data_IF_716457042047
#
_entry.id   IF_716457042047
#
_cell.length_a   1.000
_cell.length_b   1.000
_cell.length_c   1.000
_cell.angle_alpha   90.00
_cell.angle_beta   90.00
_cell.angle_gamma   90.00
#
_symmetry.space_group_name_H-M   'P 1'
#
loop_
_entity.id
_entity.type
_entity.pdbx_description
1 polymer ?
#
# COMPACT_ATOMS: atom_id res chain seq x y z
N UNK A 1 86.57 -28.23 -29.05
CA UNK A 1 86.68 -26.63 -29.63
C UNK A 1 85.41 -26.10 -28.07
N UNK A 2 85.60 -25.63 -27.73
CA UNK A 2 85.76 -24.11 -27.38
C UNK A 2 84.83 -23.39 -28.09
N UNK A 3 84.19 -21.84 -27.55
CA UNK A 3 84.67 -21.20 -26.63
C UNK A 3 83.85 -20.71 -26.11
N UNK A 4 84.10 -20.37 -24.02
CA UNK A 4 83.75 -19.05 -23.41
C UNK A 4 83.20 -18.22 -24.39
N UNK A 5 82.05 -17.23 -23.45
CA UNK A 5 81.25 -16.04 -23.58
C UNK A 5 80.53 -15.73 -22.06
N UNK A 6 81.74 -14.80 -21.34
CA UNK A 6 81.01 -14.35 -20.16
C UNK A 6 80.64 -12.91 -20.51
N UNK A 7 79.22 -12.54 -19.89
CA UNK A 7 78.72 -11.29 -19.86
C UNK A 7 77.59 -10.99 -18.86
N UNK A 8 77.13 -11.08 -17.53
CA UNK A 8 78.00 -9.93 -16.44
C UNK A 8 77.48 -10.49 -14.87
N UNK A 9 77.75 -9.90 -13.70
CA UNK A 9 77.15 -9.95 -12.51
C UNK A 9 77.42 -8.46 -12.06
N UNK A 10 75.86 -8.50 -11.65
CA UNK A 10 75.69 -7.41 -10.73
C UNK A 10 74.29 -7.14 -9.68
N UNK A 11 74.91 -7.13 -8.49
CA UNK A 11 73.38 -6.77 -7.54
C UNK A 11 72.90 -5.42 -7.25
N UNK A 12 71.63 -5.10 -7.46
CA UNK A 12 71.06 -3.66 -6.78
C UNK A 12 70.03 -3.79 -6.51
N UNK A 13 69.69 -3.45 -4.58
CA UNK A 13 68.67 -3.27 -4.85
C UNK A 13 67.62 -2.17 -4.48
N UNK A 14 66.08 -1.96 -5.38
CA UNK A 14 65.49 -0.81 -4.91
C UNK A 14 63.97 -0.92 -5.15
N UNK A 15 63.35 -0.94 -3.83
CA UNK A 15 62.06 -1.74 -3.49
C UNK A 15 61.46 -0.21 -3.29
N UNK A 16 60.47 0.16 -4.27
CA UNK A 16 59.61 1.20 -4.14
C UNK A 16 57.80 0.94 -5.00
N UNK A 17 57.39 0.55 -3.54
CA UNK A 17 55.88 0.24 -3.29
C UNK A 17 54.83 0.20 -4.09
N UNK A 18 53.88 -0.58 -4.61
CA UNK A 18 52.80 -1.06 -4.95
C UNK A 18 51.64 -0.05 -4.17
N UNK A 19 51.63 0.70 -4.67
CA UNK A 19 50.49 1.71 -3.97
C UNK A 19 48.58 1.34 -4.80
N UNK A 20 48.23 0.27 -4.17
CA UNK A 20 46.94 -0.33 -3.96
C UNK A 20 45.87 0.62 -3.96
N UNK A 21 44.82 0.88 -5.15
CA UNK A 21 44.16 1.73 -5.03
C UNK A 21 42.90 1.07 -4.06
N UNK A 22 42.35 1.92 -3.22
CA UNK A 22 41.12 2.51 -2.67
C UNK A 22 39.56 1.40 -2.21
N UNK A 23 39.84 0.34 -1.35
CA UNK A 23 39.09 -0.41 -1.41
C UNK A 23 37.99 0.02 -0.26
N UNK A 24 38.50 1.39 0.42
CA UNK A 24 37.61 2.30 1.22
C UNK A 24 36.76 2.69 0.26
N UNK A 25 37.07 3.48 -1.25
CA UNK A 25 35.90 4.02 -2.06
C UNK A 25 35.39 3.14 -2.63
N UNK A 26 35.55 2.35 -2.75
CA UNK A 26 34.24 1.19 -3.03
C UNK A 26 33.13 0.79 -2.20
N UNK A 27 33.50 0.71 -0.59
CA UNK A 27 32.61 0.28 0.26
C UNK A 27 32.00 1.84 0.53
N UNK A 28 32.14 2.84 0.36
CA UNK A 28 31.50 3.95 0.82
C UNK A 28 30.37 4.28 -0.54
N UNK A 29 30.84 4.04 -1.76
CA UNK A 29 29.93 4.53 -3.23
C UNK A 29 28.75 2.86 -2.87
N UNK A 30 29.63 1.76 -2.60
CA UNK A 30 28.00 0.44 -1.97
C UNK A 30 26.97 1.19 -1.25
N UNK A 31 27.74 1.86 -0.17
CA UNK A 31 26.67 2.34 0.40
C UNK A 31 25.99 3.41 0.73
N UNK A 32 26.54 4.48 -0.61
CA UNK A 32 25.79 5.26 -1.09
C UNK A 32 24.64 5.10 -2.08
N UNK A 33 24.65 3.78 -2.91
CA UNK A 33 23.70 3.33 -3.67
C UNK A 33 22.60 2.68 -2.50
N UNK A 34 22.97 1.93 -1.67
CA UNK A 34 22.22 1.04 -0.95
C UNK A 34 21.12 2.41 0.08
N UNK A 35 21.87 3.11 0.51
CA UNK A 35 20.84 4.28 1.13
C UNK A 35 19.78 5.05 -0.09
N UNK A 36 20.44 5.29 -1.72
CA UNK A 36 19.99 6.01 -2.25
C UNK A 36 18.53 4.76 -2.56
N UNK A 37 18.96 3.44 -2.60
CA UNK A 37 18.04 2.28 -3.00
C UNK A 37 16.86 2.45 -2.09
N UNK A 38 17.43 2.35 -0.65
CA UNK A 38 16.05 2.79 0.36
C UNK A 38 15.15 3.56 0.26
N UNK A 39 16.04 4.85 -0.04
CA UNK A 39 15.10 6.38 -0.37
C UNK A 39 14.18 6.26 -1.40
N UNK A 40 14.41 5.18 -2.65
CA UNK A 40 13.51 4.81 -3.54
C UNK A 40 12.52 4.41 -3.22
N UNK A 41 12.53 3.82 -2.00
CA UNK A 41 10.88 2.40 -2.00
C UNK A 41 10.61 3.41 -0.21
N UNK A 42 10.65 4.12 -0.01
CA UNK A 42 10.13 5.20 0.38
C UNK A 42 8.82 5.84 -0.71
N UNK A 43 7.52 5.55 -0.55
CA UNK A 43 6.44 5.94 -1.63
C UNK A 43 6.58 7.24 -1.07
N UNK A 44 6.59 7.89 -2.37
CA UNK A 44 6.18 9.36 -2.74
C UNK A 44 5.09 10.04 -2.64
N UNK A 45 4.14 8.78 -2.41
CA UNK A 45 2.29 9.53 -1.40
C UNK A 45 3.08 10.11 -0.60
N UNK A 46 3.22 11.40 -1.07
CA UNK A 46 3.31 12.21 0.37
C UNK A 46 1.75 11.89 0.81
N UNK A 47 1.54 11.76 1.95
CA UNK A 47 0.32 12.16 2.93
C UNK A 47 -0.30 13.36 2.37
N UNK A 48 -1.83 12.85 1.60
CA UNK A 48 -2.62 14.33 1.17
C UNK A 48 -2.94 14.91 2.34
N UNK A 49 -2.61 15.78 2.44
CA UNK A 49 -3.20 16.78 3.20
C UNK A 49 -4.63 16.64 3.90
N UNK A 50 -4.74 15.62 5.00
CA UNK A 50 -6.30 15.28 5.68
C UNK A 50 -7.09 16.55 6.02
N UNK A 51 -7.89 16.87 5.27
CA UNK A 51 -8.35 17.97 5.45
C UNK A 51 -9.23 18.32 6.94
N UNK A 52 -9.74 17.16 7.31
CA UNK A 52 -9.77 17.28 8.75
C UNK A 52 -9.59 15.72 9.36
N UNK A 53 -8.56 15.62 10.56
CA UNK A 53 -8.48 14.44 11.28
C UNK A 53 -10.05 13.68 11.69
N UNK A 54 -10.88 13.91 11.49
CA UNK A 54 -12.15 13.08 11.68
C UNK A 54 -12.34 12.01 9.66
N UNK A 55 -11.64 12.70 8.86
CA UNK A 55 -11.70 12.02 7.84
C UNK A 55 -10.33 11.36 7.69
N UNK A 56 -9.34 11.55 8.41
CA UNK A 56 -8.06 10.73 8.63
C UNK A 56 -8.10 9.76 9.37
N UNK A 57 -9.09 9.65 9.77
CA UNK A 57 -9.84 8.47 10.90
C UNK A 57 -10.60 7.03 10.43
N UNK A 58 -11.44 8.13 9.39
CA UNK A 58 -12.34 7.35 8.24
C UNK A 58 -11.09 6.50 7.58
N UNK A 59 -10.06 7.32 6.84
CA UNK A 59 -8.97 6.66 5.91
C UNK A 59 -8.34 5.80 6.60
N UNK A 60 -7.97 5.71 8.05
CA UNK A 60 -7.50 4.95 8.48
C UNK A 60 -8.23 3.71 8.73
N UNK A 61 -9.30 3.30 9.31
CA UNK A 61 -10.05 2.74 9.39
C UNK A 61 -10.65 1.86 8.33
N UNK A 62 -10.59 2.70 7.13
CA UNK A 62 -10.70 1.96 5.87
C UNK A 62 -9.74 1.24 5.24
N UNK A 63 -8.06 1.66 5.48
CA UNK A 63 -7.21 1.07 4.85
C UNK A 63 -6.87 -0.52 5.99
N UNK A 64 -7.35 -0.77 7.07
CA UNK A 64 -7.30 -1.24 8.05
C UNK A 64 -8.62 -3.04 7.71
N UNK A 65 -9.62 -2.20 7.29
CA UNK A 65 -10.58 -3.27 7.21
C UNK A 65 -10.23 -3.74 5.61
N UNK A 66 -10.06 -2.89 4.66
CA UNK A 66 -9.66 -3.33 3.28
C UNK A 66 -8.69 -4.01 3.21
N UNK A 67 -7.87 -4.15 4.56
CA UNK A 67 -6.51 -4.35 3.94
C UNK A 67 -5.73 -3.64 3.11
N UNK A 68 -5.46 -2.68 2.57
CA UNK A 68 -4.77 -2.13 1.52
C UNK A 68 -4.29 -0.85 1.96
N UNK A 69 -2.67 -0.64 2.13
CA UNK A 69 -1.76 0.42 2.23
C UNK A 69 -2.29 1.92 1.88
N UNK A 70 -3.06 1.66 0.51
CA UNK A 70 -3.17 3.46 0.07
C UNK A 70 -4.31 2.66 -0.42
N UNK A 71 -5.64 3.73 -0.10
CA UNK A 71 -6.82 3.69 -1.10
C UNK A 71 -6.83 4.95 -1.90
N UNK A 72 -7.91 5.08 -2.69
CA UNK A 72 -7.81 6.21 -3.73
C UNK A 72 -8.68 7.86 -2.69
N UNK A 73 -7.90 8.74 -2.60
CA UNK A 73 -8.37 9.62 -2.03
C UNK A 73 -9.67 10.49 -2.00
N UNK A 74 -9.90 10.06 -3.17
CA UNK A 74 -11.05 11.05 -4.19
C UNK A 74 -12.12 10.27 -3.42
N UNK A 75 -12.28 8.91 -4.02
CA UNK A 75 -13.35 7.87 -3.42
C UNK A 75 -13.32 7.69 -1.70
N UNK A 76 -12.20 8.20 -1.15
CA UNK A 76 -12.58 8.02 0.46
C UNK A 76 -13.11 9.32 0.65
N UNK A 77 -13.32 10.28 -0.10
CA UNK A 77 -13.68 11.31 0.41
C UNK A 77 -15.16 11.93 0.27
N UNK A 78 -15.25 11.16 -1.24
CA UNK A 78 -16.86 10.53 -1.61
C UNK A 78 -18.07 9.76 -0.22
N UNK A 79 -16.97 8.41 0.06
CA UNK A 79 -17.33 8.11 0.81
C UNK A 79 -18.26 8.34 2.60
N UNK A 80 -16.65 9.34 2.44
CA UNK A 80 -16.63 10.01 3.60
C UNK A 80 -17.94 10.62 4.07
N UNK A 81 -17.73 11.65 2.97
CA UNK A 81 -18.65 12.81 2.71
C UNK A 81 -20.14 12.14 2.78
N UNK A 82 -20.68 11.46 1.95
CA UNK A 82 -21.80 10.43 1.49
C UNK A 82 -22.12 10.09 3.07
N UNK A 83 -21.45 9.08 3.91
CA UNK A 83 -21.72 8.47 5.11
C UNK A 83 -21.65 9.74 6.62
N UNK A 84 -21.19 10.77 6.48
CA UNK A 84 -21.59 11.74 7.35
C UNK A 84 -22.90 12.26 6.79
N UNK A 85 -22.91 12.41 5.25
CA UNK A 85 -24.18 13.02 5.08
C UNK A 85 -25.68 12.26 5.58
N UNK A 86 -25.51 10.48 5.59
CA UNK A 86 -25.89 9.50 6.19
C UNK A 86 -26.66 9.38 7.61
N UNK A 87 -25.50 9.89 8.31
CA UNK A 87 -25.40 9.83 9.71
C UNK A 87 -24.35 10.65 10.56
N UNK A 88 -24.74 11.90 11.02
CA UNK A 88 -24.15 12.92 11.16
C UNK A 88 -23.35 12.39 12.83
N UNK A 89 -23.74 11.32 13.43
CA UNK A 89 -22.52 10.54 13.91
C UNK A 89 -21.31 9.83 13.72
N UNK A 90 -21.35 9.64 12.50
CA UNK A 90 -20.33 8.80 12.03
C UNK A 90 -18.78 9.72 12.04
N UNK A 91 -18.78 10.24 11.94
CA UNK A 91 -17.28 10.64 11.56
C UNK A 91 -16.70 10.29 13.31
N UNK A 92 -17.52 10.98 14.41
CA UNK A 92 -17.29 10.61 15.77
C UNK A 92 -17.13 9.12 16.15
N UNK A 93 -17.95 8.46 15.35
CA UNK A 93 -17.72 6.78 15.37
C UNK A 93 -16.81 6.65 14.65
N UNK A 94 -16.11 6.81 13.37
CA UNK A 94 -14.95 6.20 12.90
C UNK A 94 -13.64 6.64 14.00
N UNK A 95 -13.70 7.92 14.53
CA UNK A 95 -12.75 8.22 15.36
C UNK A 95 -12.56 7.39 16.51
N UNK A 96 -13.98 7.03 17.29
CA UNK A 96 -13.60 6.08 18.44
C UNK A 96 -13.15 4.70 17.61
N UNK A 97 -13.91 3.77 16.29
CA UNK A 97 -13.55 2.76 16.32
C UNK A 97 -11.68 2.99 16.10
N UNK A 98 -11.29 3.95 15.70
CA UNK A 98 -9.97 3.74 15.17
C UNK A 98 -9.27 3.78 16.43
N UNK A 99 -9.64 4.55 17.37
CA UNK A 99 -8.87 4.58 18.99
C UNK A 99 -9.39 3.18 19.54
N UNK A 100 -10.08 2.66 19.79
CA UNK A 100 -10.57 1.66 20.19
C UNK A 100 -9.45 0.35 19.44
N UNK A 101 -9.12 0.17 18.02
CA UNK A 101 -8.40 -0.62 17.37
C UNK A 101 -7.01 -0.50 17.83
N UNK A 102 -6.97 1.18 18.17
CA UNK A 102 -5.08 1.68 18.32
C UNK A 102 -4.89 1.31 19.76
N UNK A 103 -5.52 1.52 20.63
CA UNK A 103 -5.21 0.84 22.32
C UNK A 103 -5.09 -0.54 22.33
N UNK A 104 -6.22 -1.77 21.88
CA UNK A 104 -6.57 -2.95 21.77
C UNK A 104 -5.30 -3.65 20.89
N UNK A 105 -4.96 -2.90 20.09
CA UNK A 105 -4.39 -4.04 19.23
C UNK A 105 -4.69 -5.43 18.81
N UNK A 106 -6.00 -4.94 18.23
CA UNK A 106 -6.97 -5.85 17.69
C UNK A 106 -6.80 -6.34 16.35
N UNK A 107 -6.12 -7.74 15.68
CA UNK A 107 -6.28 -8.02 14.66
C UNK A 107 -7.60 -7.89 13.48
N UNK A 108 -7.36 -7.17 12.62
CA UNK A 108 -7.92 -6.70 11.84
C UNK A 108 -8.92 -7.90 11.44
N UNK A 109 -8.68 -8.75 11.47
CA UNK A 109 -9.15 -10.30 10.95
C UNK A 109 -10.62 -10.49 12.25
N UNK A 110 -10.34 -10.48 13.34
CA UNK A 110 -10.63 -10.69 14.71
C UNK A 110 -11.67 -9.88 14.73
N UNK A 111 -11.91 -8.72 14.18
CA UNK A 111 -11.96 -7.02 14.86
C UNK A 111 -13.35 -7.44 14.99
N UNK A 112 -14.02 -7.41 13.35
CA UNK A 112 -15.88 -7.64 13.80
C UNK A 112 -15.94 -8.96 14.81
N UNK A 113 -15.74 -9.98 15.02
CA UNK A 113 -16.43 -10.80 16.04
C UNK A 113 -15.64 -10.36 17.13
N UNK A 114 -14.66 -9.53 17.58
CA UNK A 114 -14.17 -9.10 18.55
C UNK A 114 -15.59 -8.12 19.16
N UNK A 115 -16.24 -7.50 18.33
CA UNK A 115 -17.17 -6.44 18.69
C UNK A 115 -18.45 -6.95 18.33
N UNK A 116 -18.58 -7.77 17.72
CA UNK A 116 -20.18 -8.91 18.01
C UNK A 116 -20.07 -9.72 19.19
N UNK A 117 -19.07 -10.31 19.66
CA UNK A 117 -19.06 -10.98 20.79
C UNK A 117 -19.51 -10.59 22.00
N UNK A 118 -18.95 -8.93 22.02
CA UNK A 118 -18.85 -7.78 22.98
C UNK A 118 -19.96 -7.13 22.94
N UNK A 119 -21.03 -7.28 22.04
CA UNK A 119 -22.11 -6.62 21.74
C UNK A 119 -21.64 -4.58 21.50
N UNK A 120 -20.86 -4.83 21.14
CA UNK A 120 -20.10 -3.37 21.04
C UNK A 120 -21.17 -2.49 20.03
N UNK A 121 -21.48 -1.04 20.41
CA UNK A 121 -22.37 -0.22 19.92
C UNK A 121 -21.54 -0.06 18.51
N UNK A 122 -20.57 -0.18 18.32
CA UNK A 122 -19.65 -0.11 16.99
C UNK A 122 -19.60 -1.20 16.07
N UNK A 123 -19.92 -2.12 16.79
CA UNK A 123 -20.32 -3.42 16.04
C UNK A 123 -20.64 -3.62 14.28
N UNK A 124 -21.81 -2.41 14.50
CA UNK A 124 -22.32 -2.08 12.96
C UNK A 124 -21.61 -1.37 11.83
N UNK A 125 -20.07 -0.69 12.43
CA UNK A 125 -19.53 0.00 11.46
C UNK A 125 -18.43 -0.35 10.82
N UNK A 126 -18.03 -1.37 10.99
CA UNK A 126 -16.94 -1.96 10.13
C UNK A 126 -17.75 -2.53 8.91
N UNK A 127 -19.21 -3.27 9.25
CA UNK A 127 -20.00 -3.56 8.00
C UNK A 127 -19.82 -2.30 7.20
N UNK A 128 -20.52 -1.51 7.52
CA UNK A 128 -21.31 -0.19 6.80
C UNK A 128 -19.83 0.56 6.07
N UNK A 129 -18.90 0.64 6.95
CA UNK A 129 -17.27 0.94 5.78
C UNK A 129 -17.42 -0.01 4.82
N UNK A 130 -17.35 -1.22 4.89
CA UNK A 130 -16.75 -2.25 4.12
C UNK A 130 -18.10 -2.71 2.76
N UNK A 131 -19.37 -1.70 3.33
CA UNK A 131 -19.93 -2.78 2.16
C UNK A 131 -20.45 -1.02 1.34
N UNK A 132 -19.91 -0.24 1.98
CA UNK A 132 -19.40 1.28 0.95
C UNK A 132 -18.02 1.10 0.47
N UNK A 133 -17.22 0.53 0.92
CA UNK A 133 -16.42 0.57 -0.17
C UNK A 133 -16.08 -0.71 -1.31
N UNK A 134 -17.10 -1.98 -1.07
CA UNK A 134 -17.23 -3.03 -1.79
C UNK A 134 -18.30 -2.87 -2.79
N UNK A 135 -19.45 -2.06 -2.22
CA UNK A 135 -20.51 -2.42 -3.25
C UNK A 135 -20.34 -1.01 -3.64
N UNK A 136 -19.71 0.29 -3.34
CA UNK A 136 -20.38 1.60 -3.47
C UNK A 136 -21.13 2.63 -3.05
N UNK A 137 -22.11 1.74 -2.70
CA UNK A 137 -23.46 2.19 -2.25
C UNK A 137 -23.49 2.86 -1.08
N UNK A 138 -24.06 3.93 -0.68
CA UNK A 138 -24.31 4.55 1.31
C UNK A 138 -25.59 4.43 1.36
N UNK A 139 -26.25 4.47 2.82
CA UNK A 139 -27.45 4.72 3.16
C UNK A 139 -28.28 3.11 2.61
N UNK A 140 -29.37 3.00 3.01
CA UNK A 140 -30.46 1.73 3.15
C UNK A 140 -31.40 2.64 2.21
N UNK A 141 -32.28 0.69 1.77
CA UNK A 141 -33.12 0.79 0.76
C UNK A 141 -33.83 1.95 -0.48
N UNK A 142 -34.88 3.14 -0.21
CA UNK A 142 -34.54 4.24 -0.91
C UNK A 142 -34.16 5.39 -0.56
N UNK A 143 -33.11 5.33 0.52
CA UNK A 143 -32.01 6.12 0.59
C UNK A 143 -30.68 5.77 0.07
N UNK A 144 -30.11 4.65 -0.71
CA UNK A 144 -29.51 3.99 -1.10
C UNK A 144 -28.86 5.33 -2.07
N UNK A 145 -27.28 5.30 -2.36
CA UNK A 145 -26.74 5.81 -3.14
C UNK A 145 -25.64 5.53 -3.94
N UNK A 146 -25.56 5.26 -5.19
CA UNK A 146 -24.62 4.80 -5.66
C UNK A 146 -23.04 6.44 -5.70
N UNK A 147 -22.25 6.03 -4.85
CA UNK A 147 -21.36 6.48 -4.99
C UNK A 147 -20.17 6.27 -5.67
N UNK A 148 -19.28 5.22 -5.90
CA UNK A 148 -18.77 4.00 -6.75
C UNK A 148 -19.27 3.42 -8.11
N UNK A 149 -18.81 2.63 -9.01
CA UNK A 149 -19.27 1.94 -9.76
C UNK A 149 -18.21 1.11 -10.43
N UNK A 150 -17.51 1.64 -11.38
CA UNK A 150 -16.15 0.90 -11.96
C UNK A 150 -14.93 0.73 -10.89
N UNK A 151 -15.31 1.64 -9.97
CA UNK A 151 -13.97 2.16 -8.93
C UNK A 151 -14.49 1.26 -7.63
N UNK A 152 -15.43 0.74 -7.17
CA UNK A 152 -15.86 -0.47 -6.26
C UNK A 152 -15.20 -1.18 -5.97
N UNK A 153 -15.00 -1.59 -4.86
CA UNK A 153 -14.30 -2.63 -4.69
C UNK A 153 -13.97 -3.91 -5.23
N UNK A 154 -15.60 -4.30 -5.12
CA UNK A 154 -15.90 -6.23 -5.58
C UNK A 154 -15.44 -6.11 -7.20
N UNK A 155 -15.31 -4.68 -8.10
CA UNK A 155 -15.18 -4.71 -9.47
C UNK A 155 -13.87 -5.01 -9.66
N UNK A 156 -12.86 -3.67 -9.16
CA UNK A 156 -11.73 -3.70 -9.07
C UNK A 156 -10.81 -4.98 -8.51
N UNK A 157 -11.19 -5.59 -7.96
CA UNK A 157 -10.86 -7.28 -7.48
C UNK A 157 -10.80 -7.93 -8.18
N UNK A 158 -11.28 -8.01 -9.28
CA UNK A 158 -12.12 -8.64 -10.58
C UNK A 158 -12.10 -8.48 -11.69
N UNK A 159 -11.08 -7.32 -12.14
CA UNK A 159 -10.69 -6.60 -13.14
C UNK A 159 -10.46 -6.66 -14.33
N UNK A 160 -9.01 -8.03 -14.28
CA UNK A 160 -8.90 -8.57 -15.09
C UNK A 160 -9.44 -9.40 -15.94
N UNK A 161 -10.85 -10.30 -15.29
CA UNK A 161 -11.39 -11.65 -16.10
C UNK A 161 -13.22 -10.85 -15.77
N UNK A 162 -13.27 -9.84 -15.49
CA UNK A 162 -14.90 -9.30 -15.23
C UNK A 162 -14.82 -8.03 -15.16
N UNK A 163 -15.80 -7.18 -16.40
CA UNK A 163 -15.90 -5.99 -16.01
C UNK A 163 -17.61 -5.52 -15.55
N UNK A 164 -17.90 -4.54 -14.54
CA UNK A 164 -18.99 -4.10 -14.69
C UNK A 164 -19.84 -4.64 -15.57
N UNK A 165 -21.56 -4.83 -15.43
CA UNK A 165 -22.57 -4.39 -16.51
C UNK A 165 -22.69 -3.33 -17.01
N UNK A 166 -22.92 -2.99 -18.29
CA UNK A 166 -22.47 -2.18 -19.50
C UNK A 166 -21.27 -1.84 -19.91
N UNK A 167 -20.19 -2.21 -19.01
CA UNK A 167 -18.72 -2.38 -20.09
C UNK A 167 -18.64 -3.32 -20.77
N UNK A 168 -18.32 -3.05 -22.28
CA UNK A 168 -17.76 -4.15 -22.54
C UNK A 168 -16.58 -4.95 -22.29
N UNK A 169 -16.35 -6.19 -22.69
CA UNK A 169 -15.18 -7.21 -21.56
C UNK A 169 -14.33 -8.19 -23.47
N UNK A 170 -13.46 -6.72 -23.69
CA UNK A 170 -12.71 -7.37 -24.47
C UNK A 170 -12.97 -7.18 -25.92
N UNK A 171 -12.62 -7.99 -26.66
CA UNK A 171 -13.69 -9.15 -28.36
C UNK A 171 -14.53 -9.77 -27.42
N UNK A 172 -15.10 -9.88 -29.04
CA UNK A 172 -16.48 -10.69 -28.49
C UNK A 172 -15.81 -12.30 -28.34
N UNK A 173 -16.59 -12.75 -27.84
CA UNK A 173 -15.96 -14.53 -27.37
C UNK A 173 -14.68 -14.66 -26.27
N UNK A 174 -14.55 -13.33 -25.93
CA UNK A 174 -13.43 -13.23 -24.79
C UNK A 174 -13.37 -14.04 -23.52
N UNK A 175 -15.24 -14.25 -23.27
CA UNK A 175 -15.59 -15.38 -21.98
C UNK A 175 -15.15 -16.83 -22.05
N UNK A 176 -15.24 -17.01 -23.57
CA UNK A 176 -14.90 -18.34 -23.92
C UNK A 176 -13.51 -19.09 -23.02
N UNK A 177 -12.72 -18.58 -22.83
CA UNK A 177 -11.64 -19.00 -22.32
C UNK A 177 -11.50 -18.88 -20.44
N UNK A 178 -11.01 -20.05 -20.14
CA UNK A 178 -11.04 -20.57 -18.57
C UNK A 178 -9.90 -19.39 -18.10
N UNK A 179 -10.69 -18.63 -16.86
CA UNK A 179 -9.88 -17.84 -16.08
C UNK A 179 -8.41 -18.67 -16.02
N UNK A 180 -7.19 -17.95 -15.69
CA UNK A 180 -6.02 -18.84 -14.91
C UNK A 180 -6.07 -18.83 -13.21
#
# INVERSE_FOLDING_TARGET
MDHSGKITEEVAEEVTETTAPSNLTRRTLLIGLLSAYSASLIPWALAQPVANPEQGSFVAVSAILVGRQALDAVQAKRLYDALTADDSGFPAAAQALLTLINDRKIDPVALQKTLDDEHSPLAALPRKIMTAWCLGIVGDSEKARCIAYETALNAVIVEDVLKPPTYAYGTYGSWAKKPL
#
